data_IF_826729706906
#
_entry.id   IF_826729706906
#
_cell.length_a   1.000
_cell.length_b   1.000
_cell.length_c   1.000
_cell.angle_alpha   90.00
_cell.angle_beta   90.00
_cell.angle_gamma   90.00
#
_symmetry.space_group_name_H-M   'P 1'
#
loop_
_entity.id
_entity.type
_entity.pdbx_description
1 polymer ?
#
# COMPACT_ATOMS: atom_id res chain seq x y z
N UNK A 1 -12.46 -46.76 30.25
CA UNK A 1 -11.19 -46.03 30.68
C UNK A 1 -10.96 -45.00 29.35
N UNK A 2 -11.82 -43.33 29.53
CA UNK A 2 -11.99 -42.45 28.54
C UNK A 2 -10.64 -41.75 29.18
N UNK A 3 -9.93 -41.64 27.88
CA UNK A 3 -8.89 -40.36 27.87
C UNK A 3 -9.37 -39.07 28.27
N UNK A 4 -9.04 -38.37 29.58
CA UNK A 4 -9.13 -36.94 29.23
C UNK A 4 -8.19 -35.87 29.41
N UNK A 5 -7.24 -35.81 28.40
CA UNK A 5 -6.22 -35.04 28.12
C UNK A 5 -6.80 -33.58 28.17
N UNK A 6 -7.13 -33.04 29.28
CA UNK A 6 -7.97 -32.15 29.51
C UNK A 6 -6.68 -30.87 29.23
N UNK A 7 -6.76 -29.68 28.08
CA UNK A 7 -5.84 -29.27 27.72
C UNK A 7 -6.19 -28.13 28.77
N UNK A 8 -5.37 -27.79 29.67
CA UNK A 8 -5.13 -26.93 30.99
C UNK A 8 -4.54 -25.93 30.07
N UNK A 9 -5.73 -25.12 29.56
CA UNK A 9 -5.28 -23.52 29.12
C UNK A 9 -4.44 -22.69 30.24
N UNK A 10 -3.59 -22.63 30.19
CA UNK A 10 -2.95 -21.88 31.85
C UNK A 10 -2.80 -20.27 30.92
N UNK A 11 -3.09 -19.89 32.15
CA UNK A 11 -3.82 -18.50 31.92
C UNK A 11 -2.41 -17.20 31.25
N UNK A 12 -1.03 -17.85 31.63
CA UNK A 12 0.41 -17.47 30.99
C UNK A 12 0.13 -17.59 29.14
N UNK A 13 -0.84 -18.51 28.76
CA UNK A 13 -0.62 -18.88 27.59
C UNK A 13 -1.57 -17.57 26.85
N UNK A 14 -2.87 -17.27 27.46
CA UNK A 14 -3.48 -16.33 27.19
C UNK A 14 -2.90 -14.72 27.12
N UNK A 15 -1.51 -14.26 28.29
CA UNK A 15 -1.26 -13.28 28.50
C UNK A 15 -0.39 -13.13 27.46
N UNK A 16 0.28 -14.15 27.00
CA UNK A 16 1.20 -14.45 25.14
C UNK A 16 0.83 -14.27 24.41
N UNK A 17 -0.28 -14.85 24.12
CA UNK A 17 -1.07 -14.39 23.26
C UNK A 17 -1.70 -12.78 22.82
N UNK A 18 -1.88 -12.32 24.14
CA UNK A 18 -2.20 -10.72 23.86
C UNK A 18 -1.42 -10.39 24.05
N UNK A 19 0.10 -10.39 24.69
CA UNK A 19 0.94 -9.56 24.54
C UNK A 19 1.55 -9.22 22.89
N UNK A 20 2.11 -10.39 22.32
CA UNK A 20 1.82 -10.87 20.92
C UNK A 20 0.95 -9.79 20.23
N UNK A 21 0.17 -10.37 20.28
CA UNK A 21 -1.37 -9.18 19.31
C UNK A 21 -0.97 -7.52 19.59
N UNK A 22 -0.74 -7.30 21.19
CA UNK A 22 -0.12 -6.01 20.81
C UNK A 22 0.52 -5.19 20.49
N UNK A 23 1.66 -6.37 20.67
CA UNK A 23 3.24 -5.68 19.38
C UNK A 23 2.99 -5.99 18.38
N UNK A 24 2.39 -6.51 17.56
CA UNK A 24 2.22 -6.65 16.24
C UNK A 24 2.59 -5.60 15.56
N UNK A 25 3.39 -4.58 15.06
CA UNK A 25 3.75 -3.58 14.39
C UNK A 25 2.31 -3.89 13.03
N UNK A 26 1.85 -2.98 13.20
CA UNK A 26 1.02 -2.58 11.82
C UNK A 26 1.74 -2.24 11.11
N UNK A 27 2.11 -3.03 9.77
CA UNK A 27 3.27 -2.95 8.72
C UNK A 27 1.82 -2.22 7.67
N UNK A 28 1.89 -1.02 7.23
CA UNK A 28 1.10 -0.51 6.09
C UNK A 28 2.24 -1.22 4.92
N UNK A 29 1.46 -1.93 4.32
CA UNK A 29 2.21 -2.37 2.93
C UNK A 29 1.78 -1.31 2.38
N UNK A 30 2.88 -0.41 1.91
CA UNK A 30 2.87 0.48 0.89
C UNK A 30 2.91 0.15 -0.23
N UNK A 31 1.91 -0.16 -0.94
CA UNK A 31 1.77 -0.90 -2.44
C UNK A 31 2.26 0.24 -3.29
N UNK A 32 3.44 -0.10 -4.47
CA UNK A 32 3.55 0.60 -5.09
C UNK A 32 2.32 0.46 -6.00
N UNK A 33 2.66 1.78 -6.65
CA UNK A 33 1.23 2.13 -7.64
C UNK A 33 1.71 1.53 -8.88
N UNK A 34 0.64 1.13 -9.66
CA UNK A 34 1.05 0.86 -11.02
C UNK A 34 1.55 1.99 -11.86
N UNK A 35 2.42 1.50 -12.97
CA UNK A 35 3.00 2.31 -14.14
C UNK A 35 1.81 3.08 -14.12
N UNK A 36 2.37 4.77 -14.61
CA UNK A 36 2.00 6.13 -15.09
C UNK A 36 1.07 5.41 -16.29
N UNK A 37 0.31 5.64 -17.47
CA UNK A 37 -0.14 5.38 -18.51
C UNK A 37 0.48 6.32 -19.68
N UNK A 38 0.97 6.32 -20.77
CA UNK A 38 1.14 7.26 -21.75
C UNK A 38 0.10 8.55 -21.57
N UNK A 39 0.56 9.24 -22.10
CA UNK A 39 -0.45 10.72 -22.19
C UNK A 39 -0.27 10.75 -23.69
N UNK A 40 -1.62 10.63 -24.33
CA UNK A 40 -1.89 10.43 -25.61
C UNK A 40 -3.09 12.10 -26.22
N UNK A 41 -2.75 12.74 -25.51
CA UNK A 41 -2.70 14.15 -25.58
C UNK A 41 -2.40 15.02 -27.16
N UNK A 42 -3.09 16.07 -27.93
CA UNK A 42 -2.38 16.03 -28.91
C UNK A 42 -2.19 18.21 -28.77
N UNK A 43 -3.30 18.49 -28.27
CA UNK A 43 -2.78 20.03 -28.11
C UNK A 43 -2.21 20.66 -26.19
N UNK A 44 -0.42 20.98 -26.71
CA UNK A 44 -0.06 21.13 -25.57
C UNK A 44 0.14 22.98 -25.54
N UNK A 45 0.25 22.88 -24.41
CA UNK A 45 0.47 24.43 -23.98
C UNK A 45 2.02 24.38 -22.99
N UNK A 46 2.83 25.82 -23.21
CA UNK A 46 3.73 25.79 -22.76
C UNK A 46 5.04 24.81 -23.03
N UNK A 47 5.44 24.16 -23.88
CA UNK A 47 6.29 23.01 -23.96
C UNK A 47 5.75 22.07 -25.39
N UNK A 48 6.88 21.25 -25.59
CA UNK A 48 6.32 20.37 -27.25
C UNK A 48 5.48 19.18 -26.27
N UNK A 49 5.26 17.99 -26.72
CA UNK A 49 4.51 16.92 -25.88
C UNK A 49 5.38 16.21 -25.28
N UNK A 50 5.24 16.09 -24.44
CA UNK A 50 5.48 15.09 -22.93
C UNK A 50 5.62 13.50 -22.84
N UNK A 51 6.38 12.66 -22.68
CA UNK A 51 6.67 11.18 -22.94
C UNK A 51 6.72 10.86 -21.82
N UNK A 52 6.20 9.79 -20.92
CA UNK A 52 6.79 9.06 -20.06
C UNK A 52 8.41 8.96 -19.87
N UNK A 53 8.60 8.43 -20.55
CA UNK A 53 10.18 8.21 -20.73
C UNK A 53 10.87 9.40 -20.82
N UNK A 54 10.74 10.61 -21.53
CA UNK A 54 11.42 11.66 -21.27
C UNK A 54 11.14 12.43 -19.56
N UNK A 55 10.19 11.76 -18.62
CA UNK A 55 9.55 12.23 -17.46
C UNK A 55 10.54 11.65 -16.21
N UNK A 56 10.77 10.38 -16.64
CA UNK A 56 11.58 9.02 -15.50
C UNK A 56 12.29 10.02 -14.81
N UNK A 57 12.42 9.70 -13.79
CA UNK A 57 13.47 10.41 -12.61
C UNK A 57 13.47 11.58 -11.95
N UNK A 58 11.94 12.17 -12.48
CA UNK A 58 10.91 12.96 -12.03
C UNK A 58 9.63 12.90 -10.91
N UNK A 59 9.54 13.61 -9.75
CA UNK A 59 8.35 13.37 -9.10
C UNK A 59 7.74 14.71 -9.96
N UNK A 60 6.18 13.60 -10.58
CA UNK A 60 5.43 14.11 -11.69
C UNK A 60 3.83 14.34 -11.23
N UNK A 61 3.45 15.88 -11.36
CA UNK A 61 1.81 15.50 -10.79
C UNK A 61 1.34 15.81 -12.01
N UNK A 62 0.15 14.93 -12.29
CA UNK A 62 -0.75 15.08 -13.23
C UNK A 62 -2.31 15.77 -12.42
N UNK A 63 -2.63 16.93 -13.05
CA UNK A 63 -3.89 17.55 -12.25
C UNK A 63 -4.71 17.68 -13.85
N UNK A 64 -6.57 17.16 -13.44
CA UNK A 64 -7.41 16.81 -14.33
C UNK A 64 -8.43 18.33 -14.25
N UNK A 65 -8.10 19.08 -15.14
CA UNK A 65 -9.50 20.67 -15.15
C UNK A 65 -9.71 21.26 -16.30
N UNK A 66 -10.78 21.53 -16.26
CA UNK A 66 -11.84 22.55 -17.02
C UNK A 66 -11.88 24.06 -17.17
N UNK A 67 -12.08 24.94 -17.97
CA UNK A 67 -12.33 25.99 -17.81
C UNK A 67 -13.87 25.87 -17.23
N UNK A 68 -14.29 26.69 -16.73
CA UNK A 68 -15.28 26.74 -15.40
C UNK A 68 -16.69 26.75 -16.42
#
# INVERSE_FOLDING_TARGET
MRQYNTLRQSPVSFMVAVAVFLASPATALVAEGERAPEIIGQAWINSAPLTMDALSGRVVLVEFWTYG
#
